data_IF_247156254578
#
_entry.id   IF_247156254578
#
_cell.length_a   1.000
_cell.length_b   1.000
_cell.length_c   1.000
_cell.angle_alpha   90.00
_cell.angle_beta   90.00
_cell.angle_gamma   90.00
#
_symmetry.space_group_name_H-M   'P 1'
#
loop_
_entity.id
_entity.type
_entity.pdbx_description
1 polymer ?
#
# COMPACT_ATOMS: atom_id res chain seq x y z
N UNK A 1 7.20 -2.27 5.10
CA UNK A 1 8.59 -0.45 5.13
C UNK A 1 8.06 -0.34 6.46
N UNK A 2 8.77 0.11 7.10
CA UNK A 2 8.64 1.45 8.93
C UNK A 2 9.69 2.23 7.95
N UNK A 3 9.04 3.62 8.98
CA UNK A 3 10.13 4.52 9.28
C UNK A 3 9.74 4.63 10.65
N UNK A 4 10.37 4.12 11.69
CA UNK A 4 10.41 4.40 13.23
C UNK A 4 11.06 5.98 13.74
N UNK A 5 10.50 6.42 14.55
CA UNK A 5 11.48 7.57 15.35
C UNK A 5 12.13 7.06 16.25
N UNK A 6 13.26 7.75 16.12
CA UNK A 6 14.41 7.36 17.37
C UNK A 6 14.72 8.60 18.34
N UNK A 7 14.05 9.04 19.20
CA UNK A 7 14.13 9.85 19.87
C UNK A 7 15.48 10.04 20.87
N UNK A 8 16.23 11.05 20.77
CA UNK A 8 17.60 11.12 21.19
C UNK A 8 18.00 12.51 21.83
N UNK A 9 17.19 13.36 23.10
CA UNK A 9 16.76 14.35 23.55
C UNK A 9 18.15 14.79 24.21
N UNK A 10 19.52 13.62 24.69
CA UNK A 10 20.40 13.70 25.30
C UNK A 10 21.71 13.68 24.23
N UNK A 11 21.26 13.54 23.29
CA UNK A 11 22.60 13.59 22.44
C UNK A 11 23.32 14.52 21.74
N UNK A 12 23.87 15.63 22.54
CA UNK A 12 24.41 16.48 21.83
C UNK A 12 25.62 16.97 20.89
N UNK A 13 26.35 15.65 20.36
CA UNK A 13 26.75 15.21 19.40
C UNK A 13 26.37 14.47 18.32
N UNK A 14 24.95 14.37 18.25
CA UNK A 14 24.17 13.27 17.09
C UNK A 14 24.32 14.28 16.04
N UNK A 15 24.93 13.98 15.23
CA UNK A 15 24.69 15.10 13.64
C UNK A 15 23.18 14.65 12.62
N UNK A 16 22.69 15.52 12.41
CA UNK A 16 21.71 16.15 11.83
C UNK A 16 20.50 15.32 12.86
N UNK A 17 20.46 15.77 13.80
CA UNK A 17 19.25 15.10 14.86
C UNK A 17 17.80 16.14 14.43
N UNK A 18 16.68 15.86 14.43
CA UNK A 18 15.99 16.95 13.54
C UNK A 18 14.83 16.63 14.76
N UNK A 19 13.39 17.14 14.59
CA UNK A 19 12.64 16.65 15.69
C UNK A 19 11.65 15.85 14.87
N UNK A 20 11.36 14.25 16.23
CA UNK A 20 10.76 13.47 15.43
C UNK A 20 9.62 13.10 16.60
N UNK A 21 8.80 12.22 15.79
CA UNK A 21 7.25 12.15 16.92
C UNK A 21 8.05 11.20 17.90
N UNK A 22 7.39 11.88 19.51
CA UNK A 22 7.00 10.85 20.36
C UNK A 22 6.17 11.03 21.39
N UNK A 23 5.14 9.79 21.59
CA UNK A 23 4.35 9.54 22.10
C UNK A 23 4.55 10.05 23.84
N UNK A 24 3.58 11.57 23.93
CA UNK A 24 3.89 12.38 25.68
C UNK A 24 1.89 11.90 26.11
N UNK A 25 2.25 10.79 26.99
CA UNK A 25 0.92 11.10 27.75
C UNK A 25 0.02 12.31 28.77
N UNK A 26 1.50 13.34 28.67
CA UNK A 26 1.23 14.49 29.75
C UNK A 26 0.17 15.28 28.35
N UNK A 27 -1.02 15.91 29.37
CA UNK A 27 -1.69 16.56 28.78
C UNK A 27 -0.73 17.84 28.35
N UNK A 28 -1.21 18.69 26.95
CA UNK A 28 -1.34 19.56 26.48
C UNK A 28 -0.04 19.93 25.92
N UNK A 29 1.22 18.55 26.03
CA UNK A 29 2.81 18.92 25.51
C UNK A 29 2.55 18.36 24.05
N UNK A 30 3.61 19.06 23.20
CA UNK A 30 3.28 18.27 21.86
C UNK A 30 4.48 17.39 21.80
N UNK A 31 3.50 16.20 21.41
CA UNK A 31 3.97 14.56 20.65
C UNK A 31 5.67 14.86 20.30
N UNK A 32 6.77 15.47 20.77
CA UNK A 32 8.03 15.51 20.17
C UNK A 32 8.83 15.59 20.52
N UNK A 33 9.94 15.47 19.67
CA UNK A 33 11.51 15.33 20.92
C UNK A 33 12.29 15.59 19.80
N UNK A 34 13.69 15.49 20.43
CA UNK A 34 15.19 15.85 19.16
C UNK A 34 15.44 14.26 19.11
N UNK A 35 15.73 13.94 18.15
CA UNK A 35 16.43 12.73 17.87
C UNK A 35 15.99 12.63 15.92
N UNK A 36 16.15 11.39 15.51
CA UNK A 36 16.34 10.80 13.88
C UNK A 36 15.83 9.92 13.54
N UNK A 37 15.32 10.11 12.47
CA UNK A 37 13.82 8.57 12.07
C UNK A 37 15.49 7.62 11.34
N UNK A 38 14.68 6.65 11.53
CA UNK A 38 15.56 5.18 10.61
C UNK A 38 14.68 4.71 9.59
N UNK A 39 14.56 4.47 8.43
CA UNK A 39 13.66 3.85 7.79
C UNK A 39 14.39 1.90 7.34
N UNK A 40 13.27 1.05 7.72
CA UNK A 40 13.70 -0.32 8.13
C UNK A 40 13.05 -1.49 6.74
N UNK A 41 14.17 -1.97 5.71
CA UNK A 41 13.26 -2.70 5.11
C UNK A 41 12.98 -4.35 5.61
N UNK A 42 12.65 -4.80 5.90
CA UNK A 42 12.14 -6.17 6.48
C UNK A 42 11.25 -7.39 5.37
N UNK A 43 12.13 -8.24 4.89
CA UNK A 43 11.19 -9.28 4.81
C UNK A 43 10.34 -10.26 5.67
N UNK A 44 9.19 -10.54 5.33
CA UNK A 44 8.28 -11.59 5.89
C UNK A 44 8.04 -13.08 5.56
N UNK A 45 8.87 -13.70 6.58
CA UNK A 45 9.13 -15.13 5.50
C UNK A 45 7.32 -15.95 5.88
N UNK A 46 7.11 -16.67 5.01
CA UNK A 46 6.30 -17.66 5.29
C UNK A 46 6.30 -17.51 6.61
N UNK A 47 5.10 -18.38 7.56
CA UNK A 47 4.67 -18.70 8.82
C UNK A 47 3.26 -19.05 9.08
N UNK A 48 3.60 -19.89 10.24
CA UNK A 48 2.22 -20.62 10.36
C UNK A 48 1.42 -19.38 11.60
N UNK A 49 0.43 -19.14 11.75
CA UNK A 49 -0.53 -18.11 12.66
C UNK A 49 -0.24 -18.61 13.64
N UNK A 50 0.35 -19.81 14.10
CA UNK A 50 0.67 -20.21 15.94
C UNK A 50 2.14 -19.58 16.10
N UNK A 51 3.19 -19.40 14.51
CA UNK A 51 4.50 -19.00 15.08
C UNK A 51 4.27 -17.48 16.00
N UNK A 52 5.42 -17.07 16.59
CA UNK A 52 5.87 -15.95 17.09
C UNK A 52 5.80 -15.05 15.95
N UNK A 53 5.57 -13.65 16.10
CA UNK A 53 5.56 -12.88 14.50
C UNK A 53 6.99 -12.24 14.44
N UNK A 54 8.21 -12.47 13.95
CA UNK A 54 9.20 -11.98 13.77
C UNK A 54 9.57 -11.49 11.65
N UNK A 55 10.81 -11.35 11.83
CA UNK A 55 10.74 -10.43 10.62
C UNK A 55 12.29 -10.87 10.57
N UNK A 56 12.69 -10.83 8.57
CA UNK A 56 14.10 -10.72 8.58
C UNK A 56 14.69 -9.10 8.26
N UNK A 57 15.40 -8.75 8.92
CA UNK A 57 16.20 -7.00 9.07
C UNK A 57 16.74 -7.27 7.43
N UNK A 58 16.69 -6.23 5.98
CA UNK A 58 17.24 -6.51 4.96
C UNK A 58 18.12 -5.21 5.27
N UNK A 59 17.37 -4.13 5.37
CA UNK A 59 18.27 -2.77 5.03
C UNK A 59 17.44 -2.09 6.87
N UNK A 60 18.59 -1.03 7.16
CA UNK A 60 18.10 -0.09 8.04
C UNK A 60 18.91 0.90 7.86
N UNK A 61 18.51 2.18 7.50
CA UNK A 61 19.00 3.56 7.06
C UNK A 61 18.42 4.63 7.89
N UNK A 62 19.31 5.81 8.34
CA UNK A 62 18.77 6.67 9.09
C UNK A 62 18.75 7.74 8.25
N UNK A 63 17.57 8.66 7.70
CA UNK A 63 16.58 9.25 7.69
C UNK A 63 17.34 10.63 7.39
N UNK A 64 17.82 10.91 6.63
CA UNK A 64 18.30 12.49 6.59
C UNK A 64 17.65 13.55 6.77
N UNK A 65 17.96 14.79 7.39
CA UNK A 65 16.81 15.69 7.56
C UNK A 65 16.36 16.60 6.12
N UNK A 66 17.16 16.61 4.89
CA UNK A 66 16.94 17.30 3.32
C UNK A 66 16.46 16.31 2.64
N UNK A 67 15.80 15.17 3.73
CA UNK A 67 14.92 14.06 2.68
C UNK A 67 13.22 13.68 3.04
N UNK A 68 12.97 12.37 2.52
CA UNK A 68 11.76 12.49 2.90
C UNK A 68 12.19 10.95 3.41
N UNK A 69 11.46 9.84 4.06
CA UNK A 69 11.49 8.61 4.60
C UNK A 69 11.46 7.88 3.66
N UNK A 70 10.05 8.13 2.76
CA UNK A 70 9.61 7.79 1.57
C UNK A 70 10.51 7.24 0.41
N UNK A 71 11.26 8.76 -0.15
CA UNK A 71 12.75 8.43 -0.82
C UNK A 71 13.40 7.48 -0.41
N UNK A 72 13.99 7.60 0.27
CA UNK A 72 14.78 6.42 1.51
C UNK A 72 14.11 5.28 1.73
N UNK A 73 12.96 4.90 1.47
CA UNK A 73 12.39 3.85 1.90
C UNK A 73 11.93 2.71 -0.32
N UNK A 74 12.02 4.23 -0.97
CA UNK A 74 12.04 3.66 -2.25
C UNK A 74 13.89 2.89 -2.81
N UNK A 75 14.58 4.05 -2.77
CA UNK A 75 15.89 3.76 -2.79
C UNK A 75 16.57 2.54 -1.90
N UNK A 76 15.87 2.04 -1.04
CA UNK A 76 16.27 0.86 -0.11
C UNK A 76 15.15 -0.77 -0.58
N UNK A 77 14.14 -0.24 -1.44
CA UNK A 77 13.56 -0.95 -1.98
C UNK A 77 14.15 -1.29 -3.81
N UNK A 78 14.31 -0.16 -4.06
CA UNK A 78 14.88 -0.35 -5.76
C UNK A 78 16.22 -1.22 -5.27
N UNK A 79 17.04 -1.05 -4.28
CA UNK A 79 18.63 -1.44 -3.95
C UNK A 79 18.41 -2.78 -3.80
N UNK A 80 17.46 -3.54 -2.91
CA UNK A 80 17.40 -4.86 -2.28
C UNK A 80 16.33 -5.61 -3.64
N UNK A 81 15.80 -5.25 -4.96
CA UNK A 81 15.49 -5.73 -6.14
C UNK A 81 16.25 -5.50 -7.18
N UNK A 82 17.19 -4.51 -7.02
CA UNK A 82 18.14 -4.94 -8.34
C UNK A 82 19.46 -5.72 -7.41
N UNK A 83 19.42 -6.15 -6.31
CA UNK A 83 20.47 -7.12 -5.76
C UNK A 83 20.37 -7.95 -6.48
N UNK A 84 21.45 -9.20 -7.30
CA UNK A 84 21.39 -10.53 -7.70
C UNK A 84 22.11 -11.55 -6.69
N UNK A 85 22.30 -10.79 -5.30
CA UNK A 85 22.28 -12.03 -4.55
C UNK A 85 20.66 -12.08 -3.60
N UNK A 86 19.86 -11.33 -4.19
CA UNK A 86 18.72 -11.43 -3.22
C UNK A 86 17.69 -12.35 -4.26
N UNK A 87 16.81 -13.13 -3.41
CA UNK A 87 15.64 -13.59 -4.51
C UNK A 87 15.15 -12.31 -4.86
N UNK A 88 14.64 -11.53 -4.72
CA UNK A 88 13.76 -10.68 -4.71
C UNK A 88 13.38 -9.73 -6.35
N UNK A 89 14.59 -9.84 -7.34
CA UNK A 89 14.66 -9.31 -8.66
C UNK A 89 14.29 -10.30 -9.53
N UNK A 90 14.80 -11.46 -9.36
CA UNK A 90 14.13 -12.91 -10.45
C UNK A 90 12.97 -13.59 -9.99
N UNK A 91 11.96 -13.42 -8.71
CA UNK A 91 11.22 -14.24 -7.91
C UNK A 91 9.74 -13.08 -8.24
N UNK A 92 9.06 -13.56 -7.86
CA UNK A 92 7.99 -12.66 -8.03
C UNK A 92 7.67 -12.31 -6.58
N UNK A 93 7.68 -11.22 -6.16
CA UNK A 93 7.70 -10.33 -4.90
C UNK A 93 6.78 -9.43 -4.31
N UNK A 94 6.07 -9.63 -3.58
CA UNK A 94 4.90 -8.81 -2.73
C UNK A 94 5.54 -7.87 -1.75
N UNK A 95 5.65 -6.36 -2.00
CA UNK A 95 5.91 -5.43 -0.43
C UNK A 95 4.52 -5.38 -0.07
N UNK A 96 4.50 -5.21 1.07
CA UNK A 96 3.39 -4.58 2.22
C UNK A 96 4.09 -3.21 2.66
N UNK A 97 2.51 -2.05 2.31
CA UNK A 97 3.46 -0.81 2.53
C UNK A 97 1.86 -0.28 3.47
N UNK A 98 2.36 0.72 3.87
CA UNK A 98 0.98 1.95 4.43
C UNK A 98 0.76 2.72 3.67
N UNK A 99 -0.39 3.60 4.54
CA UNK A 99 -0.89 4.74 3.04
C UNK A 99 0.49 5.93 2.85
N UNK A 100 1.41 6.21 3.46
CA UNK A 100 2.30 7.05 2.92
C UNK A 100 2.96 6.87 2.09
N UNK A 101 3.13 5.17 1.89
CA UNK A 101 4.10 4.78 0.30
C UNK A 101 3.04 5.35 -0.39
N UNK A 102 1.88 5.39 -0.50
CA UNK A 102 0.80 5.17 -1.69
C UNK A 102 1.07 5.92 -2.43
N UNK A 103 2.01 6.99 -2.95
CA UNK A 103 1.81 8.05 -3.62
C UNK A 103 2.44 7.81 -4.93
N UNK A 104 2.41 8.95 -5.88
CA UNK A 104 2.43 8.65 -7.24
C UNK A 104 4.45 8.38 -7.53
N UNK A 105 5.11 9.12 -6.83
CA UNK A 105 6.38 9.10 -7.02
C UNK A 105 7.10 7.99 -6.03
N UNK A 106 6.66 7.28 -5.17
CA UNK A 106 7.22 6.03 -4.39
C UNK A 106 6.88 4.84 -5.42
N UNK A 107 5.10 4.92 -6.02
CA UNK A 107 5.32 4.04 -6.79
C UNK A 107 5.81 3.72 -7.97
N UNK A 108 6.21 4.99 -8.68
CA UNK A 108 7.10 5.38 -10.38
C UNK A 108 8.76 5.18 -9.74
N UNK A 109 9.19 4.81 -8.53
CA UNK A 109 10.31 4.46 -8.63
C UNK A 109 10.37 3.02 -8.40
N UNK A 110 9.09 2.41 -8.01
CA UNK A 110 9.05 0.37 -8.15
C UNK A 110 8.56 0.03 -9.56
N UNK A 111 8.43 1.14 -10.44
CA UNK A 111 7.93 1.07 -11.53
C UNK A 111 8.75 0.35 -12.87
N UNK A 112 10.11 0.33 -12.41
CA UNK A 112 10.97 -0.63 -13.20
C UNK A 112 11.13 -2.03 -13.03
N UNK A 113 10.59 -2.33 -12.28
CA UNK A 113 11.03 -3.80 -11.31
C UNK A 113 9.16 -4.64 -11.79
N UNK A 114 9.67 -5.52 -13.07
CA UNK A 114 8.27 -6.04 -13.52
C UNK A 114 7.73 -6.92 -12.74
N UNK A 115 8.38 -7.78 -11.89
CA UNK A 115 8.39 -9.19 -10.79
C UNK A 115 8.32 -8.15 -9.56
N UNK A 116 7.87 -7.22 -9.35
CA UNK A 116 7.14 -7.02 -8.13
C UNK A 116 6.19 -6.02 -7.83
N UNK A 117 5.23 -6.51 -6.77
CA UNK A 117 3.89 -5.81 -6.56
C UNK A 117 3.85 -5.00 -5.02
N UNK A 118 3.61 -3.35 -5.42
CA UNK A 118 3.20 -3.19 -4.48
C UNK A 118 1.94 -3.24 -3.60
N UNK A 119 1.58 -3.50 -2.74
CA UNK A 119 0.52 -3.39 -1.50
C UNK A 119 0.31 -2.49 -0.46
N UNK A 120 0.17 -1.26 -1.14
CA UNK A 120 -0.09 -0.20 -0.47
C UNK A 120 -1.31 0.13 0.69
N UNK A 121 -1.84 0.79 1.67
CA UNK A 121 -2.82 1.06 2.28
C UNK A 121 -3.15 2.43 1.25
N UNK A 122 -4.29 2.58 1.01
CA UNK A 122 -4.98 4.20 0.46
C UNK A 122 -5.59 4.95 1.30
N UNK A 123 -5.54 6.19 1.92
CA UNK A 123 -6.22 7.02 2.60
C UNK A 123 -7.81 7.32 2.04
N UNK A 124 -8.44 7.10 2.73
CA UNK A 124 -9.90 7.30 2.21
C UNK A 124 -10.06 8.59 1.25
N UNK A 125 -9.78 9.71 1.93
CA UNK A 125 -10.19 10.73 1.03
C UNK A 125 -9.32 10.81 -0.25
N UNK A 126 -8.57 10.25 -0.98
CA UNK A 126 -7.55 10.33 -2.15
C UNK A 126 -8.67 10.07 -3.02
N UNK A 127 -8.17 10.48 -4.38
CA UNK A 127 -9.04 10.73 -5.50
C UNK A 127 -8.13 9.95 -7.05
N UNK A 128 -8.31 9.16 -7.32
CA UNK A 128 -7.77 8.59 -8.52
C UNK A 128 -8.25 9.08 -9.62
N UNK A 129 -7.67 8.74 -11.07
CA UNK A 129 -8.66 9.06 -12.11
C UNK A 129 -8.68 7.76 -13.26
N UNK A 130 -9.55 7.84 -14.05
CA UNK A 130 -9.38 6.72 -14.90
C UNK A 130 -8.66 7.04 -15.91
N UNK A 131 -7.84 6.30 -16.96
CA UNK A 131 -7.23 6.76 -18.79
C UNK A 131 -8.55 7.80 -19.00
N UNK A 132 -7.72 8.94 -19.69
CA UNK A 132 -8.53 9.90 -20.17
C UNK A 132 -8.76 9.05 -21.98
N UNK A 133 -10.02 9.44 -22.49
CA UNK A 133 -10.58 8.73 -23.20
C UNK A 133 -9.82 8.53 -24.81
N UNK A 134 -9.71 8.07 -25.45
CA UNK A 134 -8.82 8.26 -26.69
C UNK A 134 -9.17 9.56 -27.44
N UNK A 135 -8.55 10.65 -27.51
CA UNK A 135 -8.70 11.96 -27.87
C UNK A 135 -8.88 11.44 -29.67
N UNK A 136 -9.23 11.76 -30.58
CA UNK A 136 -8.81 12.06 -31.95
C UNK A 136 -9.02 13.04 -32.15
N UNK A 137 -7.24 13.57 -31.98
CA UNK A 137 -6.42 14.56 -32.49
C UNK A 137 -6.94 16.41 -32.62
N UNK A 138 -7.49 16.60 -31.38
CA UNK A 138 -7.61 17.72 -31.13
C UNK A 138 -6.33 18.38 -31.10
N UNK A 139 -6.51 19.48 -31.44
CA UNK A 139 -5.74 20.68 -31.40
C UNK A 139 -5.96 21.47 -30.19
N UNK A 140 -4.43 20.89 -29.38
CA UNK A 140 -4.57 21.65 -27.72
C UNK A 140 -4.10 21.00 -26.75
N UNK A 141 -4.01 20.87 -25.67
CA UNK A 141 -3.08 20.78 -24.79
C UNK A 141 -4.08 19.04 -23.90
N UNK A 142 -3.53 17.94 -24.59
CA UNK A 142 -4.32 16.59 -24.32
C UNK A 142 -4.54 16.19 -23.24
N UNK A 143 -6.00 15.57 -23.05
CA UNK A 143 -6.37 15.37 -21.47
C UNK A 143 -5.56 14.38 -20.89
N UNK A 144 -5.07 14.80 -19.50
CA UNK A 144 -4.39 13.18 -19.39
C UNK A 144 -5.16 12.13 -18.13
N UNK A 145 -6.18 12.80 -17.72
CA UNK A 145 -6.89 11.87 -16.52
C UNK A 145 -8.45 11.97 -17.44
N UNK A 146 -8.98 10.96 -17.16
CA UNK A 146 -11.06 11.15 -17.50
C UNK A 146 -11.71 11.05 -15.96
N UNK A 147 -12.92 10.30 -15.97
CA UNK A 147 -13.57 10.51 -14.44
C UNK A 147 -12.97 9.73 -13.63
N UNK A 148 -13.54 10.53 -12.50
CA UNK A 148 -12.22 10.95 -11.26
C UNK A 148 -12.98 9.23 -10.92
N UNK A 149 -12.37 8.75 -9.55
CA UNK A 149 -12.75 7.46 -8.92
C UNK A 149 -12.67 8.13 -7.51
N UNK A 150 -13.15 8.23 -6.74
CA UNK A 150 -12.92 8.68 -5.21
C UNK A 150 -12.98 8.16 -4.35
N UNK A 151 -12.16 7.61 -3.52
CA UNK A 151 -12.14 6.96 -2.36
C UNK A 151 -13.88 6.70 -1.70
N UNK A 152 -13.59 8.45 -1.18
CA UNK A 152 -15.02 8.54 -0.38
C UNK A 152 -16.44 8.35 -0.74
N UNK A 153 -16.14 8.23 -2.08
CA UNK A 153 -17.81 8.45 -2.97
C UNK A 153 -17.56 6.66 -3.85
N UNK A 154 -18.42 6.67 -3.02
CA UNK A 154 -19.16 4.80 -3.85
C UNK A 154 -19.74 4.91 -5.32
N UNK A 155 -20.42 5.93 -5.38
CA UNK A 155 -21.28 6.47 -6.72
C UNK A 155 -19.84 6.53 -7.93
N UNK A 156 -18.99 7.34 -7.77
CA UNK A 156 -17.88 7.51 -8.40
C UNK A 156 -17.18 5.84 -8.83
N UNK A 157 -17.71 4.88 -7.97
CA UNK A 157 -16.51 3.70 -8.38
C UNK A 157 -16.77 2.96 -9.63
N UNK A 158 -18.39 2.73 -9.71
CA UNK A 158 -18.77 1.47 -10.89
C UNK A 158 -18.60 0.12 -10.32
N UNK A 159 -19.51 -0.54 -11.50
CA UNK A 159 -19.20 -1.80 -11.13
C UNK A 159 -17.66 -2.76 -11.54
N UNK A 160 -17.05 -3.25 -10.70
CA UNK A 160 -15.81 -4.03 -10.43
C UNK A 160 -15.80 -5.23 -11.98
N UNK A 161 -14.96 -4.77 -12.36
CA UNK A 161 -14.42 -5.91 -13.38
C UNK A 161 -13.92 -7.07 -13.06
N UNK A 162 -13.32 -7.71 -11.96
CA UNK A 162 -13.23 -8.86 -11.38
C UNK A 162 -13.24 -8.47 -10.14
N UNK A 163 -14.21 -9.98 -9.16
CA UNK A 163 -13.91 -9.82 -7.90
C UNK A 163 -13.66 -11.21 -7.70
N UNK A 164 -13.19 -11.10 -6.16
CA UNK A 164 -13.14 -12.66 -5.41
C UNK A 164 -13.11 -12.44 -3.96
N UNK A 165 -13.69 -14.07 -3.17
CA UNK A 165 -13.84 -13.69 -2.11
C UNK A 165 -13.64 -14.63 -1.48
N UNK A 166 -13.12 -14.64 -0.19
CA UNK A 166 -12.81 -16.01 0.79
C UNK A 166 -13.07 -15.35 2.36
N UNK A 167 -13.21 -16.56 3.34
CA UNK A 167 -13.28 -16.51 4.30
C UNK A 167 -11.93 -16.62 5.26
N UNK A 168 -11.85 -16.27 6.50
CA UNK A 168 -10.69 -15.33 6.87
C UNK A 168 -11.31 -15.98 8.34
N UNK A 169 -10.11 -15.62 9.49
CA UNK A 169 -10.07 -15.63 11.00
C UNK A 169 -9.32 -14.78 11.50
N UNK A 170 -9.57 -13.85 12.28
CA UNK A 170 -8.23 -13.43 12.75
C UNK A 170 -7.66 -14.02 14.22
N UNK A 171 -6.71 -13.72 14.66
CA UNK A 171 -5.60 -14.53 15.80
C UNK A 171 -7.16 -14.53 17.40
N UNK A 172 -7.62 -13.74 17.00
CA UNK A 172 -8.67 -14.06 18.08
C UNK A 172 -10.49 -14.99 17.89
N UNK A 173 -9.80 -15.64 16.29
CA UNK A 173 -11.01 -16.88 15.89
C UNK A 173 -12.08 -16.29 15.60
N UNK A 174 -12.01 -14.50 15.36
CA UNK A 174 -13.08 -14.19 14.43
C UNK A 174 -12.69 -14.06 13.36
N UNK A 175 -14.08 -14.94 12.66
CA UNK A 175 -14.59 -15.19 10.79
C UNK A 175 -14.60 -13.94 10.29
N UNK A 176 -13.37 -13.41 9.74
CA UNK A 176 -13.83 -11.97 8.62
C UNK A 176 -14.17 -12.54 7.17
N UNK A 177 -14.87 -11.98 6.22
CA UNK A 177 -14.87 -12.17 4.85
C UNK A 177 -13.93 -11.26 4.19
N UNK A 178 -13.13 -11.25 3.42
CA UNK A 178 -12.56 -10.67 2.61
C UNK A 178 -13.34 -10.59 1.41
N UNK A 179 -12.71 -9.34 0.43
CA UNK A 179 -13.21 -9.23 -0.59
C UNK A 179 -12.36 -8.71 -1.31
N UNK A 180 -11.83 -8.99 -2.49
CA UNK A 180 -11.09 -8.14 -3.16
C UNK A 180 -11.71 -7.70 -4.74
N UNK A 181 -11.47 -6.19 -4.84
CA UNK A 181 -12.77 -6.32 -6.15
C UNK A 181 -11.52 -5.31 -6.98
N UNK A 182 -11.79 -5.51 -8.41
CA UNK A 182 -11.33 -4.62 -9.38
C UNK A 182 -11.54 -3.61 -10.13
N UNK A 183 -11.55 -2.39 -9.85
CA UNK A 183 -12.22 -1.21 -10.64
C UNK A 183 -12.14 -1.62 -12.03
N UNK A 184 -13.24 -1.25 -13.44
CA UNK A 184 -12.69 -1.11 -14.62
C UNK A 184 -12.24 0.16 -14.29
N UNK A 185 -11.24 0.12 -15.88
CA UNK A 185 -10.46 0.97 -16.19
C UNK A 185 -9.99 2.05 -15.36
N UNK A 186 -9.32 1.62 -13.91
CA UNK A 186 -8.24 2.01 -13.20
C UNK A 186 -6.93 1.94 -13.65
N UNK A 187 -6.77 1.84 -15.02
CA UNK A 187 -5.32 2.30 -15.61
C UNK A 187 -4.99 3.28 -15.18
N UNK A 188 -4.47 3.71 -13.94
CA UNK A 188 -2.89 3.93 -13.63
C UNK A 188 -1.82 3.88 -14.08
N UNK A 189 -1.86 3.37 -15.23
CA UNK A 189 -0.36 2.50 -15.10
C UNK A 189 -0.07 1.10 -14.34
N UNK A 190 -0.88 0.55 -14.19
CA UNK A 190 -0.75 -0.99 -13.22
C UNK A 190 -1.46 -0.26 -12.09
N UNK A 191 -2.66 0.34 -11.30
CA UNK A 191 -2.79 0.33 -10.51
C UNK A 191 -3.96 -0.99 -10.20
N UNK A 192 -4.11 -1.44 -9.36
CA UNK A 192 -5.46 -2.07 -8.91
C UNK A 192 -5.43 -1.59 -7.62
N UNK A 193 -6.66 -1.36 -7.57
CA UNK A 193 -7.49 -0.89 -6.23
C UNK A 193 -7.97 -2.16 -5.56
N UNK A 194 -8.31 -2.41 -4.10
CA UNK A 194 -8.88 -4.17 -3.43
C UNK A 194 -9.29 -3.42 -2.22
N UNK A 195 -10.55 -3.93 -2.25
CA UNK A 195 -11.67 -3.46 -0.46
C UNK A 195 -11.82 -4.96 -0.08
N UNK A 196 -10.92 -4.56 1.12
CA UNK A 196 -10.99 -5.13 2.15
C UNK A 196 -11.84 -5.25 3.16
N UNK A 197 -13.29 -5.81 3.14
CA UNK A 197 -14.66 -5.75 4.19
C UNK A 197 -14.88 -6.61 4.82
N UNK A 198 -14.47 -6.46 6.44
CA UNK A 198 -15.10 -7.36 7.22
C UNK A 198 -16.24 -7.48 7.85
N UNK A 199 -16.76 -8.56 7.14
CA UNK A 199 -17.89 -8.60 7.19
C UNK A 199 -18.18 -9.94 8.72
N UNK A 200 -18.85 -9.23 9.65
CA UNK A 200 -19.26 -10.25 10.71
C UNK A 200 -20.51 -11.20 10.08
N UNK A 201 -20.23 -12.46 10.57
CA UNK A 201 -21.82 -13.26 10.81
C UNK A 201 -21.56 -13.52 12.47
N UNK A 202 -22.77 -12.87 13.15
CA UNK A 202 -23.38 -12.98 14.35
C UNK A 202 -24.37 -14.40 14.25
N UNK A 203 -23.86 -15.03 14.29
CA UNK A 203 -24.99 -16.71 14.08
C UNK A 203 -25.38 -16.96 15.66
N UNK A 204 -26.22 -16.30 16.27
CA UNK A 204 -26.64 -16.49 17.78
C UNK A 204 -27.68 -15.45 18.00
N UNK A 205 -29.37 -15.87 18.30
CA UNK A 205 -30.19 -15.13 18.69
C UNK A 205 -29.47 -13.65 20.09
N UNK A 206 -29.88 -12.38 19.76
CA UNK A 206 -29.86 -11.50 20.38
C UNK A 206 -31.38 -10.44 20.11
N UNK A 207 -32.29 -10.74 20.83
CA UNK A 207 -33.48 -9.95 21.22
C UNK A 207 -32.99 -8.29 21.75
N UNK A 208 -32.80 -7.60 21.13
CA UNK A 208 -32.69 -6.59 21.26
C UNK A 208 -33.35 -5.20 20.05
N UNK A 209 -34.31 -4.09 20.11
CA UNK A 209 -34.88 -3.70 18.73
C UNK A 209 -34.21 -1.77 18.69
N UNK A 210 -33.06 -2.21 17.53
CA UNK A 210 -32.89 -1.35 16.82
C UNK A 210 -32.14 -1.64 16.04
N UNK A 211 -31.50 -0.88 14.83
CA UNK A 211 -30.55 -1.71 13.55
C UNK A 211 -29.24 -1.01 14.50
N UNK A 212 -28.40 -2.17 14.80
CA UNK A 212 -27.19 -1.38 15.25
C UNK A 212 -26.62 -1.00 13.82
N UNK A 213 -25.72 -0.23 13.13
CA UNK A 213 -25.36 0.63 12.35
C UNK A 213 -24.12 -0.72 11.89
N UNK A 214 -23.95 -1.74 10.66
CA UNK A 214 -23.17 -2.19 9.87
C UNK A 214 -21.87 -1.10 9.94
N UNK A 215 -20.92 -1.23 10.87
CA UNK A 215 -19.54 -0.34 10.51
C UNK A 215 -18.99 -0.85 9.34
N UNK A 216 -19.02 -0.24 8.36
CA UNK A 216 -18.52 -0.28 7.06
C UNK A 216 -17.16 0.15 7.40
N UNK A 217 -15.87 -0.56 7.89
CA UNK A 217 -14.73 -0.40 7.66
C UNK A 217 -14.26 -0.60 6.31
N UNK A 218 -14.02 0.24 5.20
CA UNK A 218 -13.72 0.06 4.00
C UNK A 218 -12.19 0.04 4.06
N UNK A 219 -11.45 -0.91 4.08
CA UNK A 219 -9.86 -0.40 3.49
C UNK A 219 -9.84 -0.73 2.28
N UNK A 220 -9.38 0.55 1.55
CA UNK A 220 -8.44 0.53 0.26
C UNK A 220 -6.86 0.13 0.30
N UNK A 221 -6.56 -1.08 -0.55
CA UNK A 221 -5.83 -1.58 -0.54
C UNK A 221 -4.82 -1.42 -2.15
N UNK A 222 -3.81 -0.99 -2.41
CA UNK A 222 -3.55 -0.99 -3.61
C UNK A 222 -2.70 -2.36 -4.10
N UNK A 223 -2.52 -2.64 -5.51
CA UNK A 223 -2.05 -3.69 -5.70
C UNK A 223 -1.01 -3.53 -6.98
N UNK A 224 0.06 -3.46 -7.38
CA UNK A 224 0.18 -3.64 -8.76
C UNK A 224 1.02 -5.23 -8.86
N UNK A 225 0.23 -5.24 -10.22
CA UNK A 225 0.79 -6.84 -10.50
C UNK A 225 1.57 -6.69 -11.69
N UNK A 226 2.79 -7.28 -11.36
CA UNK A 226 3.29 -7.68 -12.82
C UNK A 226 2.16 -8.66 -13.97
N UNK A 227 2.36 -8.50 -15.21
CA UNK A 227 1.83 -9.19 -16.05
C UNK A 227 2.55 -9.32 -17.28
N UNK A 228 3.18 -10.82 -17.10
CA UNK A 228 3.74 -11.08 -18.77
C UNK A 228 2.97 -10.97 -19.78
N UNK A 229 3.01 -10.43 -20.53
CA UNK A 229 2.68 -10.51 -22.19
C UNK A 229 1.88 -11.99 -22.68
N UNK A 230 0.80 -12.42 -22.80
CA UNK A 230 1.02 -13.28 -23.69
C UNK A 230 1.91 -13.33 -24.81
N UNK A 231 2.59 -14.79 -25.51
CA UNK A 231 3.39 -14.59 -26.97
C UNK A 231 2.31 -14.40 -28.09
N UNK A 232 2.85 -13.24 -28.49
CA UNK A 232 1.98 -12.74 -30.16
C UNK A 232 1.69 -13.75 -30.65
N UNK A 233 0.88 -14.41 -30.41
CA UNK A 233 0.78 -15.75 -31.67
C UNK A 233 0.85 -15.24 -33.21
N UNK A 234 2.12 -16.12 -33.66
CA UNK A 234 2.45 -16.05 -34.89
C UNK A 234 1.26 -16.15 -35.68
N UNK A 235 1.18 -15.01 -36.74
CA UNK A 235 0.50 -14.75 -37.88
C UNK A 235 1.19 -16.48 -38.73
N UNK A 236 0.40 -17.09 -39.25
CA UNK A 236 0.42 -18.04 -39.97
C UNK A 236 0.01 -17.45 -41.19
N UNK A 237 0.95 -17.00 -42.05
CA UNK A 237 0.84 -16.94 -43.55
C UNK A 237 -0.13 -18.07 -44.31
N UNK A 238 -1.09 -18.31 -45.07
CA UNK A 238 -1.45 -18.95 -46.04
C UNK A 238 -1.76 -18.20 -47.15
#
# INVERSE_FOLDING_TARGET
>A
MDTTPNPRPFAATLADRGVVYQPNPAPGNKPIAVGHRSSVVAALPERSRLDPPWVVPLQAQRVASDTTATAVAAAQMAAVLADPAQPYGAALSVQVADSDYSHAAYLHTLSAFSNHVVIARSASNRVYYRPAPASALACGHPTWYGAPFRLADPETWGSPSQSAEWLDQTASGRVIRLTLERPVDARTRSLFLSKVQPSTHRSGQAKFPHPAPLAQVSFGFFIRSAFVRPPLGSRSHA
#
